data_IF_688289043700
#
_entry.id   IF_688289043700
#
_cell.length_a   1.000
_cell.length_b   1.000
_cell.length_c   1.000
_cell.angle_alpha   90.00
_cell.angle_beta   90.00
_cell.angle_gamma   90.00
#
_symmetry.space_group_name_H-M   'P 1'
#
loop_
_entity.id
_entity.type
_entity.pdbx_description
1 polymer ?
#
# COMPACT_ATOMS: atom_id res chain seq x y z
N UNK A 1 -29.95 -4.62 62.82
CA UNK A 1 -30.64 -3.74 62.15
C UNK A 1 -30.10 -2.47 60.83
N UNK A 2 -29.97 -1.74 61.73
CA UNK A 2 -29.11 -0.30 61.15
C UNK A 2 -27.86 -0.54 60.48
N UNK A 3 -26.70 -1.58 60.61
CA UNK A 3 -25.41 -1.89 59.87
C UNK A 3 -26.14 -2.55 58.67
N UNK A 4 -27.17 -3.51 58.41
CA UNK A 4 -26.88 -4.24 57.31
C UNK A 4 -27.80 -3.15 56.41
N UNK A 5 -28.94 -2.41 56.86
CA UNK A 5 -29.15 -1.10 56.37
C UNK A 5 -28.35 -0.46 55.29
N UNK A 6 -27.21 -0.18 56.16
CA UNK A 6 -26.32 1.01 55.48
C UNK A 6 -25.75 -0.04 54.43
N UNK A 7 -25.22 -1.05 54.65
CA UNK A 7 -24.59 -1.61 53.81
C UNK A 7 -25.61 -2.12 52.46
N UNK A 8 -26.72 -2.77 52.86
CA UNK A 8 -27.54 -2.56 51.08
C UNK A 8 -27.66 -1.24 50.72
N UNK A 9 -27.39 -0.03 51.65
CA UNK A 9 -27.67 0.83 50.78
C UNK A 9 -26.55 1.16 50.51
N UNK A 10 -25.13 0.92 50.30
CA UNK A 10 -24.32 0.89 49.85
C UNK A 10 -23.37 0.54 48.85
N UNK A 11 -24.25 -1.14 48.74
CA UNK A 11 -24.06 -1.83 47.90
C UNK A 11 -25.38 -1.79 46.44
N UNK A 12 -26.50 -1.39 46.61
CA UNK A 12 -27.29 -0.27 46.00
C UNK A 12 -26.64 0.62 45.32
N UNK A 13 -25.71 1.38 45.87
CA UNK A 13 -25.46 2.46 45.11
C UNK A 13 -24.07 2.27 44.57
N UNK A 14 -23.45 1.13 44.74
CA UNK A 14 -21.93 0.16 43.52
C UNK A 14 -22.98 -0.01 42.58
N UNK A 15 -24.01 -1.03 43.03
CA UNK A 15 -24.53 -1.40 41.59
C UNK A 15 -25.33 -0.76 40.49
N UNK A 16 -25.82 0.55 41.25
CA UNK A 16 -26.01 1.45 40.10
C UNK A 16 -24.64 2.64 39.02
N UNK A 17 -24.19 3.03 40.33
CA UNK A 17 -22.48 3.22 39.72
C UNK A 17 -22.31 2.69 38.71
N UNK A 18 -22.22 0.78 39.03
CA UNK A 18 -21.71 -0.12 37.72
C UNK A 18 -22.65 0.45 36.57
N UNK A 19 -23.64 0.30 36.72
CA UNK A 19 -24.93 0.12 36.08
C UNK A 19 -24.92 1.51 35.08
N UNK A 20 -24.41 2.45 35.69
CA UNK A 20 -24.52 3.85 35.05
C UNK A 20 -23.10 4.42 34.31
N UNK A 21 -21.69 3.29 34.70
CA UNK A 21 -21.07 3.32 34.11
C UNK A 21 -20.96 2.52 32.59
N UNK A 22 -21.91 1.44 32.80
CA UNK A 22 -21.74 0.48 31.64
C UNK A 22 -22.78 0.74 30.34
N UNK A 23 -24.14 1.73 30.89
CA UNK A 23 -24.97 2.46 30.01
C UNK A 23 -24.10 3.07 29.07
N UNK A 24 -23.28 4.04 29.93
CA UNK A 24 -22.13 4.98 29.27
C UNK A 24 -21.50 4.80 28.27
N UNK A 25 -20.70 3.48 28.52
CA UNK A 25 -19.89 2.77 27.73
C UNK A 25 -20.75 2.19 26.65
N UNK A 26 -21.60 1.43 26.46
CA UNK A 26 -22.59 1.41 25.65
C UNK A 26 -22.83 2.37 24.70
N UNK A 27 -23.56 3.55 25.37
CA UNK A 27 -23.87 4.40 24.60
C UNK A 27 -22.70 5.56 23.59
N UNK A 28 -20.98 4.95 24.70
CA UNK A 28 -20.31 5.53 23.32
C UNK A 28 -19.90 4.51 21.95
N UNK A 29 -19.71 3.50 22.30
CA UNK A 29 -20.04 2.48 21.75
C UNK A 29 -20.82 2.20 20.28
N UNK A 30 -21.67 2.34 21.17
CA UNK A 30 -23.17 2.61 19.59
C UNK A 30 -22.48 3.98 18.86
N UNK A 31 -22.23 5.23 19.51
CA UNK A 31 -22.07 6.43 18.69
C UNK A 31 -20.94 6.54 18.03
N UNK A 32 -19.88 5.85 18.36
CA UNK A 32 -18.57 5.26 17.43
C UNK A 32 -18.96 4.32 16.29
N UNK A 33 -19.61 3.41 16.68
CA UNK A 33 -20.24 2.45 15.36
C UNK A 33 -21.07 3.52 14.47
N UNK A 34 -21.81 3.95 14.50
CA UNK A 34 -22.96 4.91 13.72
C UNK A 34 -21.62 5.83 13.25
N UNK A 35 -20.88 6.97 13.97
CA UNK A 35 -19.52 7.62 13.09
C UNK A 35 -19.41 6.82 12.01
N UNK A 36 -18.60 5.34 12.52
CA UNK A 36 -18.04 4.57 11.72
C UNK A 36 -18.89 4.06 10.05
N UNK A 37 -20.16 4.08 10.66
CA UNK A 37 -20.89 3.57 9.23
C UNK A 37 -21.05 4.74 8.67
N UNK A 38 -21.14 5.43 8.95
CA UNK A 38 -21.20 7.05 8.07
C UNK A 38 -20.33 7.09 7.78
N UNK A 39 -19.10 7.12 8.00
CA UNK A 39 -17.86 6.85 7.22
C UNK A 39 -17.53 6.53 6.00
N UNK A 40 -18.28 4.93 6.45
CA UNK A 40 -17.61 3.89 5.56
C UNK A 40 -19.02 4.11 4.28
N UNK A 41 -19.93 4.79 4.36
CA UNK A 41 -21.28 4.82 3.36
C UNK A 41 -20.59 6.23 2.79
N UNK A 42 -20.38 7.24 3.62
CA UNK A 42 -19.07 8.27 2.48
C UNK A 42 -18.24 7.57 1.20
N UNK A 43 -17.74 6.86 2.29
CA UNK A 43 -16.04 6.65 1.13
C UNK A 43 -17.14 5.01 0.02
N UNK A 44 -18.00 4.85 0.07
CA UNK A 44 -18.76 4.00 -0.67
C UNK A 44 -19.12 4.63 -1.83
N UNK A 45 -19.87 5.65 -1.40
CA UNK A 45 -20.15 6.65 -2.82
C UNK A 45 -19.28 7.37 -3.54
N UNK A 46 -18.49 8.10 -2.56
CA UNK A 46 -16.58 8.66 -2.97
C UNK A 46 -16.34 7.28 -4.18
N UNK A 47 -16.42 6.00 -3.81
CA UNK A 47 -15.75 5.13 -4.78
C UNK A 47 -16.67 4.85 -5.98
N UNK A 48 -17.71 4.77 -5.83
CA UNK A 48 -18.89 4.70 -6.52
C UNK A 48 -18.82 6.11 -7.70
N UNK A 49 -18.73 7.21 -7.60
CA UNK A 49 -18.63 8.50 -7.99
C UNK A 49 -17.04 8.36 -9.11
N UNK A 50 -15.88 7.97 -8.13
CA UNK A 50 -15.08 7.41 -8.87
C UNK A 50 -14.55 6.88 -9.83
N UNK A 51 -15.32 5.26 -10.03
CA UNK A 51 -15.73 4.55 -10.64
C UNK A 51 -16.38 4.77 -11.75
N UNK A 52 -17.78 6.05 -12.30
CA UNK A 52 -18.04 6.14 -13.15
C UNK A 52 -17.20 7.08 -13.73
N UNK A 53 -16.84 8.07 -13.22
CA UNK A 53 -16.03 8.88 -14.10
C UNK A 53 -14.58 8.29 -14.72
N UNK A 54 -13.93 7.46 -13.88
CA UNK A 54 -13.32 6.92 -14.90
C UNK A 54 -13.84 5.83 -15.66
N UNK A 55 -14.79 5.25 -16.14
CA UNK A 55 -15.46 4.52 -16.84
C UNK A 55 -16.19 5.69 -17.92
N UNK A 56 -16.49 6.86 -17.64
CA UNK A 56 -16.55 8.00 -18.15
C UNK A 56 -14.97 8.43 -19.30
N UNK A 57 -14.45 8.40 -18.81
CA UNK A 57 -12.96 8.70 -18.96
C UNK A 57 -12.53 7.84 -19.95
N UNK A 58 -12.59 6.71 -19.68
CA UNK A 58 -12.17 5.02 -20.57
C UNK A 58 -12.89 5.71 -21.81
N UNK A 59 -14.01 5.44 -21.53
CA UNK A 59 -15.00 5.58 -23.03
C UNK A 59 -14.51 6.81 -24.02
N UNK A 60 -14.14 8.14 -23.51
CA UNK A 60 -13.70 8.94 -23.99
C UNK A 60 -12.20 8.91 -24.80
N UNK A 61 -11.32 8.28 -23.70
CA UNK A 61 -10.11 7.39 -24.82
C UNK A 61 -10.30 6.98 -25.63
N UNK A 62 -10.88 6.11 -25.77
CA UNK A 62 -11.16 4.86 -26.87
C UNK A 62 -12.04 6.13 -27.90
N UNK A 63 -12.78 6.86 -28.21
CA UNK A 63 -13.49 7.03 -28.68
C UNK A 63 -12.07 8.29 -29.69
N UNK A 64 -11.36 8.73 -29.05
CA UNK A 64 -10.13 9.42 -29.48
C UNK A 64 -9.14 8.86 -30.15
N UNK A 65 -9.38 7.43 -29.56
CA UNK A 65 -7.81 6.75 -30.11
C UNK A 65 -8.68 6.67 -31.94
N UNK A 66 -9.99 6.09 -31.93
CA UNK A 66 -10.93 5.51 -33.05
C UNK A 66 -10.89 6.69 -33.82
N UNK A 67 -10.93 7.60 -33.10
CA UNK A 67 -10.68 9.23 -34.33
C UNK A 67 -9.06 9.45 -34.76
N UNK A 68 -8.11 9.25 -33.83
CA UNK A 68 -6.69 8.75 -34.47
C UNK A 68 -6.57 8.48 -35.52
N UNK A 69 -7.17 6.99 -35.34
CA UNK A 69 -6.83 5.56 -36.53
C UNK A 69 -7.20 5.95 -37.63
N UNK A 70 -8.97 6.78 -37.70
CA UNK A 70 -9.65 7.22 -38.81
C UNK A 70 -8.35 8.49 -39.45
N UNK A 71 -8.35 9.58 -38.55
CA UNK A 71 -7.35 10.62 -38.96
C UNK A 71 -6.09 10.08 -39.53
N UNK A 72 -5.43 8.82 -39.11
CA UNK A 72 -4.33 8.15 -39.92
C UNK A 72 -4.12 7.49 -41.14
N UNK A 73 -5.53 7.13 -41.12
CA UNK A 73 -5.50 6.54 -42.35
C UNK A 73 -6.37 7.61 -43.50
N UNK A 74 -7.03 8.31 -43.13
CA UNK A 74 -6.80 9.37 -44.57
C UNK A 74 -5.78 9.99 -44.52
N UNK A 75 -4.89 10.53 -43.98
CA UNK A 75 -3.55 11.14 -44.30
C UNK A 75 -2.55 10.32 -45.06
N UNK A 76 -2.75 8.98 -45.09
CA UNK A 76 -2.13 7.91 -45.05
C UNK A 76 -2.77 7.77 -47.05
N UNK A 77 -4.28 7.97 -47.00
CA UNK A 77 -4.62 7.89 -48.23
C UNK A 77 -4.42 9.20 -49.29
N UNK A 78 -4.29 10.37 -48.42
CA UNK A 78 -4.20 11.47 -49.55
C UNK A 78 -2.80 11.81 -49.21
N UNK A 79 -1.85 11.13 -48.71
CA UNK A 79 -0.26 10.79 -49.21
C UNK A 79 -0.36 10.17 -50.71
N UNK A 80 -0.81 8.83 -50.57
CA UNK A 80 -0.78 8.18 -51.39
C UNK A 80 -1.29 8.82 -52.80
N UNK A 81 -2.36 9.43 -52.83
CA UNK A 81 -3.22 10.08 -54.43
C UNK A 81 -2.20 11.28 -54.52
N UNK A 82 -1.48 12.04 -53.57
CA UNK A 82 -0.24 12.61 -53.74
C UNK A 82 0.88 11.84 -54.73
N UNK A 83 1.69 11.13 -53.96
CA UNK A 83 2.56 10.12 -55.32
C UNK A 83 2.33 9.86 -56.16
N UNK A 84 0.85 9.16 -56.43
CA UNK A 84 0.35 9.05 -57.63
C UNK A 84 0.27 10.22 -58.73
N UNK A 85 -0.43 11.12 -58.11
CA UNK A 85 -0.46 12.33 -59.55
C UNK A 85 0.84 12.89 -59.35
N UNK A 86 1.55 13.06 -59.00
CA UNK A 86 3.05 13.58 -58.84
C UNK A 86 3.54 12.26 -60.31
N UNK A 87 3.38 11.04 -60.28
CA UNK A 87 4.19 10.00 -60.96
C UNK A 87 3.06 10.54 -62.16
N UNK A 88 1.94 10.68 -62.28
CA UNK A 88 1.17 10.78 -63.57
C UNK A 88 2.08 12.14 -64.13
N UNK A 89 2.11 13.30 -63.51
CA UNK A 89 2.88 14.55 -63.71
C UNK A 89 4.21 13.95 -64.62
N UNK A 90 4.81 13.41 -63.61
CA UNK A 90 6.41 12.89 -64.28
C UNK A 90 6.44 11.86 -65.47
N UNK A 91 5.42 11.43 -65.99
CA UNK A 91 5.11 10.64 -66.58
C UNK A 91 4.18 11.48 -68.01
N UNK A 92 3.78 12.68 -67.79
CA UNK A 92 3.10 13.59 -69.03
C UNK A 92 4.16 14.68 -69.58
N UNK A 93 5.64 15.29 -68.28
CA UNK A 93 6.35 15.65 -68.43
C UNK A 93 7.05 14.86 -70.11
N UNK A 94 7.16 13.85 -69.06
CA UNK A 94 8.23 12.98 -69.98
C UNK A 94 7.61 12.62 -71.63
N UNK A 95 6.23 12.59 -71.54
CA UNK A 95 5.98 12.61 -73.11
C UNK A 95 5.70 13.65 -73.92
N UNK A 96 5.30 14.92 -73.08
CA UNK A 96 5.47 15.97 -73.76
C UNK A 96 6.88 17.29 -74.24
N UNK A 97 8.05 16.48 -73.40
CA UNK A 97 8.92 17.01 -74.28
C UNK A 97 9.30 17.21 -75.43
N UNK A 98 8.45 16.57 -76.83
CA UNK A 98 7.95 16.22 -77.95
C UNK A 98 7.92 17.26 -78.96
N UNK A 99 6.83 18.18 -78.73
CA UNK A 99 6.35 19.70 -79.71
C UNK A 99 5.82 20.51 -79.41
N UNK A 100 6.26 21.93 -80.03
CA UNK A 100 5.92 23.35 -79.92
C UNK A 100 4.65 23.67 -79.33
N UNK A 101 4.23 23.47 -80.43
CA UNK A 101 2.51 23.10 -80.15
C UNK A 101 1.81 22.92 -79.12
N UNK A 102 2.58 21.69 -78.06
CA UNK A 102 2.21 21.39 -77.09
C UNK A 102 2.61 22.22 -75.34
N UNK A 103 4.12 22.40 -76.18
CA UNK A 103 4.56 23.33 -75.34
C UNK A 103 3.67 24.45 -74.89
N UNK A 104 2.41 24.98 -75.37
CA UNK A 104 1.58 26.33 -75.19
C UNK A 104 0.12 25.57 -74.38
N UNK A 105 -0.31 24.20 -74.64
CA UNK A 105 -1.36 23.72 -74.14
C UNK A 105 -0.61 23.09 -72.71
N UNK A 106 0.45 23.00 -72.68
CA UNK A 106 1.58 22.59 -71.39
C UNK A 106 1.58 23.93 -70.54
N UNK A 107 1.75 24.99 -70.82
CA UNK A 107 1.83 26.11 -70.03
C UNK A 107 0.67 25.99 -69.35
N UNK A 108 -0.72 26.29 -69.95
CA UNK A 108 -1.85 26.46 -69.45
C UNK A 108 -2.16 25.51 -68.56
N UNK A 109 -1.68 23.86 -68.72
CA UNK A 109 -2.34 23.16 -68.09
C UNK A 109 -1.11 23.32 -66.39
N UNK A 110 0.09 23.85 -66.71
CA UNK A 110 1.17 23.86 -65.78
C UNK A 110 0.54 24.64 -64.73
N UNK A 111 0.01 25.84 -65.26
CA UNK A 111 -0.60 27.42 -64.34
C UNK A 111 -1.92 26.37 -63.85
N UNK A 112 -2.78 25.83 -64.12
CA UNK A 112 -3.98 25.02 -63.41
C UNK A 112 -3.39 24.15 -62.07
N UNK A 113 -2.57 23.19 -62.75
CA UNK A 113 -1.79 22.38 -61.14
C UNK A 113 -0.68 23.23 -60.63
N UNK A 114 -0.62 24.60 -61.01
CA UNK A 114 0.02 25.29 -60.13
C UNK A 114 -0.81 26.00 -59.25
N UNK A 115 -2.06 26.51 -59.30
CA UNK A 115 -3.34 26.97 -58.14
C UNK A 115 -3.69 25.82 -57.54
N UNK A 116 -3.95 24.45 -58.06
CA UNK A 116 -4.23 23.16 -57.19
C UNK A 116 -3.44 23.00 -56.22
N UNK A 117 -2.06 23.00 -56.71
CA UNK A 117 -0.56 22.52 -55.93
C UNK A 117 -0.71 23.63 -54.44
N UNK A 118 -0.77 25.05 -54.87
CA UNK A 118 -1.08 26.06 -54.09
C UNK A 118 -1.97 26.39 -52.64
N UNK A 119 -3.08 25.42 -53.46
CA UNK A 119 -4.11 24.80 -52.56
C UNK A 119 -3.92 23.87 -51.64
N UNK A 120 -3.01 22.45 -52.45
CA UNK A 120 -2.82 21.65 -51.71
C UNK A 120 -1.65 21.85 -50.54
N UNK A 121 -1.44 22.82 -51.12
CA UNK A 121 -0.16 23.67 -49.40
C UNK A 121 -0.95 24.43 -48.99
N UNK A 122 -1.66 24.84 -49.10
CA UNK A 122 -2.54 25.82 -48.10
C UNK A 122 -3.06 24.98 -46.64
N UNK A 123 -3.83 24.33 -47.51
CA UNK A 123 -4.58 22.74 -46.67
C UNK A 123 -3.06 22.22 -45.46
N UNK A 124 -2.22 21.74 -46.59
CA UNK A 124 -1.15 21.07 -45.71
C UNK A 124 -1.00 21.33 -44.70
N UNK A 125 -0.52 23.04 -44.86
CA UNK A 125 -0.44 23.61 -43.66
C UNK A 125 -0.95 24.15 -42.95
N UNK A 126 -2.47 23.90 -42.63
CA UNK A 126 -4.06 24.54 -41.85
C UNK A 126 -3.50 23.16 -41.26
N UNK A 127 -3.36 21.86 -41.86
CA UNK A 127 -3.39 20.30 -40.77
C UNK A 127 -2.36 20.66 -39.91
N UNK A 128 -1.09 21.02 -40.58
CA UNK A 128 0.44 20.68 -39.73
C UNK A 128 -0.04 21.41 -38.53
N UNK A 129 -0.84 22.54 -38.71
CA UNK A 129 -0.34 23.61 -37.32
C UNK A 129 -1.63 23.02 -36.63
N UNK A 130 -2.81 21.80 -36.99
CA UNK A 130 -4.07 21.19 -35.84
C UNK A 130 -3.23 20.30 -35.50
N UNK A 131 -1.87 19.23 -36.30
CA UNK A 131 -1.60 18.19 -35.83
C UNK A 131 -0.27 18.78 -34.85
N UNK A 132 0.21 19.92 -34.97
CA UNK A 132 1.21 20.26 -33.87
C UNK A 132 -0.15 20.67 -32.57
N UNK A 133 -1.14 21.26 -32.80
CA UNK A 133 -1.92 21.84 -31.14
C UNK A 133 -2.33 20.38 -30.71
N UNK A 134 -2.94 19.49 -31.21
CA UNK A 134 -3.18 17.93 -30.63
C UNK A 134 -2.12 17.24 -30.02
N UNK A 135 -0.63 17.34 -30.92
CA UNK A 135 0.46 17.33 -30.40
C UNK A 135 0.51 17.53 -28.90
N UNK A 136 0.35 19.40 -28.84
CA UNK A 136 0.55 19.74 -27.25
C UNK A 136 -0.42 19.49 -26.77
N UNK A 137 -1.41 18.93 -27.09
CA UNK A 137 -2.71 18.92 -25.97
C UNK A 137 -2.84 17.48 -25.18
N UNK A 138 -2.19 16.51 -26.10
CA UNK A 138 -1.51 15.36 -26.18
C UNK A 138 -0.70 15.24 -24.58
N UNK A 139 0.15 16.11 -24.86
CA UNK A 139 1.27 16.03 -23.44
C UNK A 139 0.97 17.00 -22.88
N UNK A 140 -0.14 17.48 -22.73
CA UNK A 140 -1.00 18.25 -21.75
C UNK A 140 -1.81 17.36 -20.80
N UNK A 141 -2.23 16.41 -21.39
CA UNK A 141 -3.22 15.55 -20.80
C UNK A 141 -2.45 14.04 -20.18
N UNK A 142 -1.38 13.89 -21.27
CA UNK A 142 -0.38 12.80 -20.38
C UNK A 142 0.29 13.33 -19.03
N UNK A 143 0.58 14.60 -18.83
CA UNK A 143 1.57 15.37 -17.83
C UNK A 143 -0.13 15.22 -16.77
N UNK A 144 -1.72 15.62 -16.89
CA UNK A 144 -2.45 15.73 -16.14
C UNK A 144 -2.50 14.16 -15.69
N UNK A 145 -2.27 13.23 -16.43
CA UNK A 145 -2.72 11.37 -16.03
C UNK A 145 -1.29 11.29 -15.27
N UNK A 146 -0.27 11.68 -15.24
CA UNK A 146 0.88 11.17 -14.47
C UNK A 146 1.02 11.97 -13.09
N UNK A 147 0.15 13.23 -13.05
CA UNK A 147 -0.30 13.73 -12.06
C UNK A 147 -1.50 13.37 -10.87
N UNK A 148 -2.34 12.52 -11.51
CA UNK A 148 -3.60 11.93 -11.16
C UNK A 148 -3.23 10.64 -10.78
N UNK A 149 -2.24 9.89 -11.47
CA UNK A 149 -1.63 8.46 -10.96
C UNK A 149 -0.55 8.40 -9.70
N UNK A 150 0.05 9.79 -9.47
CA UNK A 150 0.72 10.43 -8.64
C UNK A 150 0.11 10.11 -7.28
N UNK A 151 -1.19 11.06 -7.17
CA UNK A 151 -2.04 11.11 -6.61
C UNK A 151 -2.68 10.29 -5.89
N UNK A 152 -2.71 8.80 -6.74
CA UNK A 152 -3.51 7.82 -5.95
C UNK A 152 -2.49 7.05 -5.68
N UNK A 153 -1.16 7.13 -5.94
CA UNK A 153 0.18 6.31 -5.87
C UNK A 153 -0.18 7.02 -3.63
N UNK A 154 0.02 8.09 -3.85
CA UNK A 154 0.13 8.88 -2.31
C UNK A 154 -0.89 8.71 -1.63
N UNK A 155 -2.30 8.24 -2.35
CA UNK A 155 -3.46 7.52 -1.43
C UNK A 155 -3.30 5.96 -0.90
N UNK A 156 -2.41 5.57 -1.88
CA UNK A 156 -2.68 4.37 -1.53
C UNK A 156 -1.03 3.78 -0.58
N UNK A 157 -0.08 5.30 -1.00
CA UNK A 157 0.75 5.07 0.07
C UNK A 157 0.45 5.26 1.67
N UNK A 158 -0.58 5.98 1.76
CA UNK A 158 -1.49 6.56 3.07
C UNK A 158 -1.83 4.87 3.46
N UNK A 159 -1.69 4.35 3.32
CA UNK A 159 -2.83 2.88 3.82
C UNK A 159 -1.35 1.67 4.13
N UNK A 160 -0.13 2.58 4.63
CA UNK A 160 0.74 2.05 5.32
C UNK A 160 0.20 1.74 7.15
N UNK A 161 -0.80 -0.14 6.94
CA UNK A 161 -0.28 -0.72 7.76
C UNK A 161 -0.92 -2.44 7.02
N UNK A 162 -0.15 -2.76 6.79
CA UNK A 162 0.00 -4.21 6.14
C UNK A 162 1.15 -4.92 6.93
N UNK A 163 0.87 -5.77 7.42
CA UNK A 163 2.22 -6.48 7.85
C UNK A 163 2.46 -7.62 6.32
N UNK A 164 3.55 -7.10 6.48
CA UNK A 164 4.21 -8.14 5.09
C UNK A 164 5.35 -9.31 5.94
N UNK A 165 4.87 -10.67 5.80
CA UNK A 165 5.35 -11.56 5.81
C UNK A 165 6.49 -11.61 4.58
N UNK A 166 7.81 -11.58 5.05
CA UNK A 166 8.65 -11.81 4.22
C UNK A 166 9.38 -12.72 4.10
N UNK A 167 9.64 -13.79 3.29
CA UNK A 167 10.25 -15.24 3.48
C UNK A 167 11.25 -14.58 2.77
N UNK A 168 12.91 -14.67 3.29
CA UNK A 168 13.93 -14.31 3.05
C UNK A 168 14.31 -14.87 1.53
N UNK A 169 14.43 -14.51 0.09
CA UNK A 169 15.27 -15.13 -0.22
C UNK A 169 16.32 -14.09 -0.87
N UNK A 170 17.22 -15.18 -0.97
CA UNK A 170 18.58 -14.46 -0.90
C UNK A 170 18.67 -14.64 -2.69
N UNK A 171 19.46 -13.23 -2.23
CA UNK A 171 19.98 -12.86 -3.96
C UNK A 171 21.06 -11.64 -3.63
N UNK A 172 22.65 -11.46 -3.88
CA UNK A 172 23.64 -10.57 -3.47
C UNK A 172 23.78 -9.41 -4.47
N UNK A 173 24.74 -8.72 -3.99
CA UNK A 173 25.04 -7.61 -4.28
C UNK A 173 25.04 -6.24 -4.53
N UNK A 174 25.39 -5.06 -3.73
CA UNK A 174 25.51 -3.85 -4.09
C UNK A 174 26.94 -3.70 -3.09
N UNK A 175 27.66 -2.98 -3.83
CA UNK A 175 29.06 -2.49 -3.48
C UNK A 175 28.73 -0.67 -3.35
N UNK A 176 28.68 -0.58 -1.99
CA UNK A 176 28.99 1.26 -1.69
C UNK A 176 29.95 1.57 -0.70
N UNK A 177 30.68 2.47 -1.11
CA UNK A 177 32.10 2.81 -0.09
C UNK A 177 31.75 2.90 1.17
N UNK A 178 32.71 2.81 1.88
CA UNK A 178 33.24 3.32 3.02
C UNK A 178 33.70 4.66 2.79
N UNK A 179 32.93 6.00 3.24
CA UNK A 179 33.52 7.23 3.57
C UNK A 179 33.44 7.11 5.76
N UNK A 180 34.73 7.25 5.73
CA UNK A 180 35.22 8.03 6.46
C UNK A 180 34.19 8.91 7.48
N UNK A 181 33.62 9.08 8.70
CA UNK A 181 33.05 10.23 8.98
C UNK A 181 33.50 10.07 10.49
N UNK A 182 34.32 10.28 10.99
CA UNK A 182 35.02 10.52 12.69
C UNK A 182 33.38 11.00 13.33
N UNK A 183 32.87 10.04 14.06
CA UNK A 183 31.90 10.62 15.19
C UNK A 183 32.37 10.30 16.40
N UNK A 184 32.79 11.60 17.13
CA UNK A 184 33.46 11.08 18.31
C UNK A 184 33.05 10.66 19.66
N UNK A 185 34.32 10.16 20.06
CA UNK A 185 33.93 9.46 21.26
C UNK A 185 34.20 10.70 22.61
N UNK A 186 33.24 10.89 22.83
CA UNK A 186 32.50 11.24 24.59
C UNK A 186 31.57 11.43 24.99
N UNK A 187 30.66 10.78 25.35
CA UNK A 187 28.99 10.47 26.03
C UNK A 187 28.82 9.88 26.60
N UNK A 188 29.51 9.04 27.75
CA UNK A 188 29.28 8.93 28.86
C UNK A 188 30.06 8.99 30.26
N UNK A 189 29.59 9.99 31.27
CA UNK A 189 30.32 10.58 32.43
C UNK A 189 30.04 9.15 32.84
N UNK A 190 31.25 8.76 33.87
CA UNK A 190 31.17 7.67 34.97
C UNK A 190 29.90 7.81 35.66
N UNK A 191 29.48 8.97 36.12
CA UNK A 191 27.98 9.29 37.25
C UNK A 191 27.18 8.53 36.21
N UNK A 192 26.75 8.84 35.11
CA UNK A 192 25.79 8.43 34.33
C UNK A 192 25.38 7.04 33.88
N UNK A 193 26.68 6.16 34.24
CA UNK A 193 26.65 4.49 34.28
C UNK A 193 25.73 4.01 35.66
N UNK A 194 26.43 4.95 36.74
CA UNK A 194 25.85 4.38 37.71
C UNK A 194 24.57 4.90 38.05
N UNK A 195 24.33 6.19 37.24
CA UNK A 195 22.42 6.47 37.94
C UNK A 195 21.80 5.53 37.02
N UNK A 196 22.51 5.19 35.72
CA UNK A 196 21.58 3.88 34.81
C UNK A 196 21.60 2.62 35.72
N UNK A 197 22.74 2.01 36.40
CA UNK A 197 22.45 0.72 37.13
C UNK A 197 21.68 0.68 38.27
N UNK A 198 21.74 2.19 38.98
CA UNK A 198 20.42 2.48 40.09
C UNK A 198 19.35 1.93 39.57
N UNK A 199 19.14 2.80 38.11
CA UNK A 199 17.47 2.71 37.53
C UNK A 199 16.94 1.19 37.27
N UNK A 200 18.16 0.41 36.01
CA UNK A 200 18.30 -1.56 36.19
C UNK A 200 18.01 -1.83 37.61
N UNK A 201 18.84 -1.50 38.68
CA UNK A 201 18.10 -2.21 39.67
C UNK A 201 17.06 -1.89 40.39
N UNK A 202 16.75 -0.66 40.18
CA UNK A 202 15.11 -0.61 40.69
C UNK A 202 14.41 -0.85 39.93
N UNK A 203 13.93 -0.99 38.56
CA UNK A 203 13.30 -1.28 37.49
C UNK A 203 13.14 -3.03 37.92
N UNK A 204 14.32 -3.80 38.11
CA UNK A 204 14.35 -5.27 38.38
C UNK A 204 13.59 -5.44 39.55
N UNK A 205 14.11 -4.47 40.89
CA UNK A 205 13.30 -5.02 41.76
C UNK A 205 11.40 -4.52 42.40
N UNK A 206 11.32 -3.59 41.55
CA UNK A 206 10.39 -3.55 41.09
C UNK A 206 9.39 -4.67 40.43
N UNK A 207 10.31 -5.18 39.52
CA UNK A 207 9.55 -6.38 38.15
C UNK A 207 9.26 -7.58 39.40
N UNK A 208 10.73 -8.17 40.11
CA UNK A 208 10.80 -9.13 41.34
C UNK A 208 9.36 -9.11 42.32
N UNK A 209 9.21 -8.18 42.80
CA UNK A 209 7.62 -7.51 43.64
C UNK A 209 6.76 -8.43 42.78
N UNK A 210 6.53 -7.55 41.90
CA UNK A 210 5.26 -7.50 40.76
C UNK A 210 5.14 -8.70 40.62
N UNK A 211 6.27 -9.61 39.92
CA UNK A 211 6.47 -10.73 39.71
C UNK A 211 6.01 -11.74 40.65
N UNK A 212 6.61 -11.91 41.95
CA UNK A 212 6.30 -12.45 43.56
C UNK A 212 4.80 -12.25 43.88
N UNK A 213 4.33 -11.22 43.43
CA UNK A 213 2.84 -10.48 43.88
C UNK A 213 1.78 -11.63 43.12
N UNK A 214 1.90 -11.54 41.84
CA UNK A 214 1.62 -12.47 41.18
C UNK A 214 1.35 -13.95 41.03
N UNK A 215 2.68 -14.54 41.68
CA UNK A 215 3.18 -15.98 42.20
C UNK A 215 2.19 -16.33 43.12
N UNK A 216 2.14 -15.26 44.30
CA UNK A 216 1.70 -15.37 45.68
C UNK A 216 -0.23 -15.23 45.04
N UNK A 217 -0.39 -14.40 44.41
CA UNK A 217 -2.02 -14.19 43.30
C UNK A 217 -2.37 -16.03 42.95
N UNK A 218 -1.18 -16.19 42.51
CA UNK A 218 -1.72 -18.08 41.72
C UNK A 218 -1.78 -18.66 42.43
N UNK A 219 -0.65 -18.96 43.63
CA UNK A 219 -0.70 -19.79 44.60
C UNK A 219 -1.77 -19.99 45.56
N UNK A 220 -2.59 -19.01 45.77
CA UNK A 220 -3.76 -18.73 46.27
C UNK A 220 -4.95 -18.99 45.86
N UNK A 221 -5.25 -18.74 44.54
CA UNK A 221 -6.11 -19.34 43.72
C UNK A 221 -5.77 -20.66 43.19
N UNK A 222 -4.73 -21.08 42.90
CA UNK A 222 -4.79 -22.57 43.27
C UNK A 222 -5.24 -23.39 44.10
N UNK A 223 -4.81 -23.01 45.37
CA UNK A 223 -4.98 -23.28 46.71
C UNK A 223 -6.88 -23.25 47.26
N UNK A 224 -7.48 -22.43 46.57
CA UNK A 224 -8.99 -22.06 46.72
C UNK A 224 -9.93 -22.33 45.94
N UNK A 225 -9.52 -23.10 44.34
CA UNK A 225 -10.05 -24.05 43.45
C UNK A 225 -9.81 -25.04 43.69
N UNK A 226 -8.31 -25.82 44.57
CA UNK A 226 -8.28 -26.98 45.25
C UNK A 226 -9.64 -27.44 45.47
N UNK A 227 -10.01 -27.30 46.16
CA UNK A 227 -11.15 -28.01 46.97
C UNK A 227 -12.46 -27.99 46.10
N UNK A 228 -12.36 -27.57 44.79
CA UNK A 228 -13.48 -27.55 44.08
C UNK A 228 -13.29 -28.34 42.94
N UNK A 229 -12.16 -29.01 42.42
CA UNK A 229 -11.04 -30.03 41.77
C UNK A 229 -12.13 -30.69 41.71
N UNK A 230 -12.14 -31.49 40.45
CA UNK A 230 -13.04 -32.77 40.23
C UNK A 230 -11.85 -33.75 39.22
N UNK A 231 -11.18 -35.17 39.75
CA UNK A 231 -10.26 -35.64 39.12
C UNK A 231 -10.40 -36.32 38.27
N UNK A 232 -11.79 -36.56 37.64
CA UNK A 232 -12.35 -37.22 36.52
C UNK A 232 -12.19 -36.39 35.20
N UNK A 233 -12.11 -35.06 35.38
CA UNK A 233 -12.06 -34.40 34.31
C UNK A 233 -10.45 -33.69 34.34
N UNK A 234 -9.86 -33.99 35.09
CA UNK A 234 -8.11 -33.64 34.87
C UNK A 234 -7.82 -34.22 33.45
N UNK A 235 -7.04 -33.28 32.22
CA UNK A 235 -6.63 -33.31 31.36
C UNK A 235 -5.54 -33.94 31.09
N UNK A 236 -4.47 -34.07 30.26
CA UNK A 236 -3.50 -35.05 30.08
C UNK A 236 -2.62 -33.95 29.75
N UNK A 237 -2.62 -32.64 29.75
CA UNK A 237 -2.07 -31.75 29.18
C UNK A 237 -2.06 -30.90 31.19
N UNK A 238 -3.05 -30.85 32.02
CA UNK A 238 -2.85 -30.47 33.02
C UNK A 238 -2.05 -31.48 33.76
N UNK A 239 -1.76 -32.62 33.77
CA UNK A 239 -1.00 -33.60 34.38
C UNK A 239 0.51 -33.50 33.84
N UNK A 240 0.72 -33.04 33.05
CA UNK A 240 1.69 -32.58 32.28
C UNK A 240 2.17 -31.38 32.89
N UNK A 241 1.42 -30.30 32.96
CA UNK A 241 1.66 -28.70 33.69
C UNK A 241 2.20 -29.15 35.14
N UNK A 242 1.68 -29.79 35.93
CA UNK A 242 1.55 -30.35 37.10
C UNK A 242 3.05 -30.68 37.52
N UNK A 243 3.14 -31.93 36.36
CA UNK A 243 4.63 -32.61 36.66
C UNK A 243 5.53 -31.34 36.01
N UNK A 244 5.39 -30.57 35.33
CA UNK A 244 5.93 -28.98 34.92
C UNK A 244 6.52 -28.51 35.97
N UNK A 245 5.45 -28.24 37.18
CA UNK A 245 5.62 -27.56 38.12
C UNK A 245 6.15 -27.80 39.14
N UNK A 246 5.84 -29.04 39.43
CA UNK A 246 7.18 -29.86 40.47
C UNK A 246 8.36 -29.81 40.21
N UNK A 247 8.59 -30.09 39.05
CA UNK A 247 10.20 -30.39 38.61
C UNK A 247 10.60 -28.44 38.80
N UNK A 248 10.28 -27.54 38.72
CA UNK A 248 10.24 -26.14 38.93
C UNK A 248 10.94 -25.59 37.34
N UNK A 249 9.99 -26.30 36.50
CA UNK A 249 10.33 -25.99 34.78
C UNK A 249 9.61 -24.71 34.74
N UNK A 250 10.03 -23.65 34.25
CA UNK A 250 8.97 -22.75 33.52
C UNK A 250 9.70 -22.80 31.85
N UNK A 251 8.91 -22.24 30.86
CA UNK A 251 9.26 -21.86 29.13
C UNK A 251 10.51 -21.44 28.92
N UNK A 252 11.21 -20.49 30.18
CA UNK A 252 12.74 -19.69 29.59
C UNK A 252 13.67 -21.11 30.07
N UNK A 253 13.00 -22.13 31.53
CA UNK A 253 14.54 -22.62 31.89
C UNK A 253 14.19 -24.30 31.11
N UNK A 254 13.13 -24.33 30.86
CA UNK A 254 13.40 -25.24 30.09
C UNK A 254 13.29 -25.21 28.20
N UNK A 255 13.12 -23.86 28.08
CA UNK A 255 14.06 -23.58 26.68
C UNK A 255 15.53 -23.00 26.45
N UNK A 256 16.34 -23.05 27.86
CA UNK A 256 17.68 -23.41 27.86
C UNK A 256 18.26 -24.64 28.31
N UNK A 257 17.58 -25.10 29.32
CA UNK A 257 17.86 -27.00 28.75
C UNK A 257 18.09 -27.34 27.28
N UNK A 258 16.68 -27.07 26.72
CA UNK A 258 16.37 -27.98 25.05
C UNK A 258 17.98 -27.13 24.45
N UNK A 259 18.44 -26.21 24.16
CA UNK A 259 18.90 -25.38 23.94
C UNK A 259 20.85 -25.42 24.42
N UNK A 260 21.07 -25.74 25.38
CA UNK A 260 22.50 -26.41 26.51
C UNK A 260 23.05 -27.62 25.45
N UNK A 261 22.56 -28.31 24.12
CA UNK A 261 23.42 -29.13 24.05
C UNK A 261 24.07 -28.65 22.75
N UNK A 262 25.24 -29.16 21.60
CA UNK A 262 25.48 -28.24 20.80
C UNK A 262 24.61 -28.83 19.51
N UNK A 263 24.33 -27.84 18.54
CA UNK A 263 23.71 -28.25 17.30
C UNK A 263 23.71 -29.70 17.03
N UNK A 264 25.17 -30.03 16.79
CA UNK A 264 25.18 -31.66 16.28
C UNK A 264 24.65 -32.32 17.44
N UNK A 265 24.28 -32.37 18.60
CA UNK A 265 23.82 -33.34 19.44
C UNK A 265 22.09 -33.02 19.49
N UNK A 266 21.82 -32.19 19.32
CA UNK A 266 20.76 -31.81 19.33
C UNK A 266 20.02 -32.81 17.48
N UNK A 267 20.46 -32.34 16.47
CA UNK A 267 20.22 -33.04 15.71
C UNK A 267 20.19 -34.27 15.68
N UNK A 268 21.55 -35.23 16.45
CA UNK A 268 21.77 -36.26 16.25
C UNK A 268 20.41 -37.26 17.39
N UNK A 269 19.73 -36.61 18.25
CA UNK A 269 18.93 -36.86 19.43
C UNK A 269 17.77 -36.68 18.11
N UNK A 270 17.45 -35.85 17.75
CA UNK A 270 15.89 -35.85 17.13
C UNK A 270 15.76 -36.88 15.79
N UNK A 271 17.00 -37.35 15.12
CA UNK A 271 16.90 -38.25 14.48
C UNK A 271 16.82 -40.00 14.95
N UNK A 272 16.66 -39.91 16.28
CA UNK A 272 16.51 -41.17 17.04
C UNK A 272 15.14 -40.70 18.12
N UNK A 273 14.52 -40.20 18.25
CA UNK A 273 12.92 -39.76 18.81
C UNK A 273 11.92 -40.70 17.76
#
# INVERSE_FOLDING_TARGET
>A
MKTHAREEKVRRQQDRARLAKEKQLKEEAIREKEDMERKYLLLQDDVRKAQEELKRSQETTELLAEKADLAEAEANLLNQKTCETEAEIQRFKMSAVKTEEERMLMEYRAREAEMIATKLLEDSERRAKEAEQLKVDLLQSRMAEKMAKERLMEITRSNVYQPSYQLPELTSDITTDLTDAELGGDLFGVGDMDQLSLEIEKERVEYMEKSKHLQDQLRELKTEIEVLKVEENETDYDRLHEDGIQRGDSKYSTLRQAKANTTSSRVAFFEQL
#
